data_IF_859934350251
#
_entry.id   IF_859934350251
#
_cell.length_a   1.000
_cell.length_b   1.000
_cell.length_c   1.000
_cell.angle_alpha   90.00
_cell.angle_beta   90.00
_cell.angle_gamma   90.00
#
_symmetry.space_group_name_H-M   'P 1'
#
loop_
_entity.id
_entity.type
_entity.pdbx_description
1 polymer ?
#
# COMPACT_ATOMS: atom_id res chain seq x y z
N UNK A 1 -15.77 1.15 21.48
CA UNK A 1 -15.16 -0.26 21.90
C UNK A 1 -13.86 0.39 22.14
N UNK A 2 -13.29 -0.54 22.83
CA UNK A 2 -11.99 -0.13 23.18
C UNK A 2 -11.14 -1.09 22.22
N UNK A 3 -10.39 -1.10 22.34
CA UNK A 3 -9.11 -1.47 21.38
C UNK A 3 -8.34 -2.72 22.16
N UNK A 4 -8.33 -3.90 22.40
CA UNK A 4 -7.40 -5.09 23.49
C UNK A 4 -6.14 -5.44 22.30
N UNK A 5 -6.23 -5.33 20.62
CA UNK A 5 -4.74 -5.55 19.98
C UNK A 5 -4.36 -3.98 19.36
N UNK A 6 -3.48 -3.46 19.07
CA UNK A 6 -3.20 -3.10 18.07
C UNK A 6 -3.00 -3.43 16.85
N UNK A 7 -4.02 -4.45 15.78
CA UNK A 7 -4.36 -5.07 15.17
C UNK A 7 -6.08 -4.26 15.03
N UNK A 8 -6.86 -4.71 16.43
CA UNK A 8 -8.24 -4.13 16.62
C UNK A 8 -8.50 -2.22 16.26
N UNK A 9 -7.24 -1.64 16.75
CA UNK A 9 -6.81 -0.11 16.93
C UNK A 9 -7.19 0.44 15.19
N UNK A 10 -6.85 -0.29 14.29
CA UNK A 10 -7.12 -0.39 13.10
C UNK A 10 -8.49 0.32 12.72
N UNK A 11 -9.82 -0.21 13.20
CA UNK A 11 -11.23 -0.56 13.02
C UNK A 11 -11.64 0.45 14.21
N UNK A 12 -10.89 1.55 14.85
CA UNK A 12 -11.53 2.35 16.02
C UNK A 12 -11.64 3.45 14.64
N UNK A 13 -12.48 4.33 15.28
CA UNK A 13 -13.08 5.75 14.86
C UNK A 13 -12.06 6.52 15.18
N UNK A 14 -10.85 6.47 15.92
CA UNK A 14 -9.62 7.30 16.05
C UNK A 14 -8.74 5.97 17.05
N UNK A 15 -7.44 5.35 16.21
CA UNK A 15 -6.91 4.57 16.79
C UNK A 15 -5.93 5.51 17.77
N UNK A 16 -5.28 6.22 17.31
CA UNK A 16 -4.30 7.46 17.66
C UNK A 16 -4.47 7.57 18.99
N UNK A 17 -4.93 8.26 20.19
CA UNK A 17 -4.90 7.89 21.50
C UNK A 17 -4.23 6.26 21.95
N UNK A 18 -4.75 5.03 21.26
CA UNK A 18 -4.06 4.07 21.43
C UNK A 18 -2.86 4.05 21.16
N UNK A 19 -2.40 4.59 20.22
CA UNK A 19 -1.27 4.13 19.38
C UNK A 19 -0.09 5.31 20.33
N UNK A 20 -0.44 6.48 20.77
CA UNK A 20 -0.22 7.64 21.27
C UNK A 20 0.53 6.77 22.81
N UNK A 21 0.01 5.91 23.03
CA UNK A 21 0.33 5.19 24.69
C UNK A 21 1.38 4.21 24.31
N UNK A 22 1.32 3.20 23.32
CA UNK A 22 2.18 2.29 22.89
C UNK A 22 3.21 2.91 22.56
N UNK A 23 3.63 4.21 21.94
CA UNK A 23 4.58 5.01 21.87
C UNK A 23 5.23 5.52 23.22
N UNK A 24 4.31 5.53 24.02
CA UNK A 24 5.10 6.89 24.91
C UNK A 24 5.13 5.40 26.38
N UNK A 25 4.61 3.96 26.27
CA UNK A 25 4.81 2.92 27.62
C UNK A 25 5.32 1.82 27.07
N UNK A 26 5.16 1.24 25.81
CA UNK A 26 5.61 0.14 25.29
C UNK A 26 6.08 0.23 23.89
N UNK A 27 7.18 1.30 23.67
CA UNK A 27 7.91 1.15 22.08
C UNK A 27 8.36 0.09 21.54
N UNK A 28 8.63 -0.64 22.05
CA UNK A 28 9.36 -2.39 22.03
C UNK A 28 8.79 -3.72 22.89
N UNK A 29 7.58 -3.87 22.73
CA UNK A 29 7.55 -5.19 23.54
C UNK A 29 6.73 -6.01 22.48
N UNK A 30 6.91 -7.24 23.80
CA UNK A 30 5.88 -8.49 23.36
C UNK A 30 4.65 -8.20 24.12
N UNK A 31 3.37 -8.54 22.86
CA UNK A 31 1.71 -8.59 23.30
C UNK A 31 1.38 -9.88 23.33
N UNK A 32 1.19 -10.41 24.90
CA UNK A 32 0.59 -11.45 24.71
C UNK A 32 -0.45 -12.09 24.04
N UNK A 33 -1.32 -11.07 23.63
CA UNK A 33 -2.90 -11.69 22.89
C UNK A 33 -2.59 -11.62 21.82
N UNK A 34 -1.47 -10.97 20.91
CA UNK A 34 -1.03 -11.09 19.54
C UNK A 34 -0.14 -12.64 19.55
N UNK A 35 0.65 -12.97 20.71
CA UNK A 35 1.56 -14.40 20.55
C UNK A 35 2.52 -13.39 19.69
N UNK A 36 3.14 -12.01 19.66
CA UNK A 36 3.87 -10.91 18.47
C UNK A 36 4.88 -9.94 19.29
N UNK A 37 5.47 -9.54 18.84
CA UNK A 37 6.18 -8.54 19.26
C UNK A 37 6.11 -7.19 18.60
N UNK A 38 5.66 -6.26 19.31
CA UNK A 38 5.17 -4.64 18.33
C UNK A 38 6.47 -3.92 18.64
N UNK A 39 6.56 -3.17 17.57
CA UNK A 39 7.40 -1.75 17.12
C UNK A 39 6.94 -0.94 16.80
N UNK A 40 6.18 0.23 18.07
CA UNK A 40 5.46 0.90 18.06
C UNK A 40 6.09 2.45 17.84
N UNK A 41 7.42 2.78 18.41
CA UNK A 41 7.64 4.22 17.78
C UNK A 41 9.03 4.14 16.85
N UNK A 42 9.35 5.41 16.50
CA UNK A 42 10.27 5.83 14.88
C UNK A 42 11.53 4.42 15.24
N UNK A 43 12.50 4.69 16.62
CA UNK A 43 13.51 3.77 16.71
C UNK A 43 13.45 2.48 16.74
N UNK A 44 12.43 1.54 16.93
CA UNK A 44 11.61 0.70 16.89
C UNK A 44 11.34 0.06 15.59
N UNK A 45 10.66 1.03 14.82
CA UNK A 45 9.75 0.83 13.34
C UNK A 45 11.15 0.45 12.30
N UNK A 46 12.12 1.94 12.94
CA UNK A 46 13.38 1.64 11.62
C UNK A 46 14.40 0.47 12.18
N UNK A 47 15.04 0.52 13.11
CA UNK A 47 15.67 -0.67 13.54
C UNK A 47 14.75 -1.90 12.77
N UNK A 48 13.31 -2.62 12.73
CA UNK A 48 12.79 -3.64 12.18
C UNK A 48 13.01 -3.53 10.99
N UNK A 49 12.78 -2.49 10.39
CA UNK A 49 12.61 -1.99 8.67
C UNK A 49 13.80 -2.34 8.38
N UNK A 50 15.20 -1.92 9.11
CA UNK A 50 15.98 -1.79 8.29
C UNK A 50 17.16 -3.27 8.49
N UNK A 51 16.46 -4.44 9.29
CA UNK A 51 17.21 -4.93 9.94
C UNK A 51 17.59 -6.78 8.85
N UNK A 52 18.93 -6.67 8.57
CA UNK A 52 18.48 -8.16 7.68
C UNK A 52 18.56 -9.06 7.91
N UNK A 53 18.73 -9.64 9.96
CA UNK A 53 18.18 -10.74 10.23
C UNK A 53 16.36 -11.15 10.19
N UNK A 54 15.53 -9.70 9.84
CA UNK A 54 14.24 -9.83 9.47
C UNK A 54 13.91 -10.20 8.06
N UNK A 55 12.63 -11.07 7.63
CA UNK A 55 12.05 -11.14 6.62
C UNK A 55 10.52 -10.50 6.97
N UNK A 56 10.12 -10.22 5.44
CA UNK A 56 8.90 -9.96 5.45
C UNK A 56 7.77 -11.41 5.27
N UNK A 57 8.55 -12.30 4.83
CA UNK A 57 7.76 -13.42 5.35
C UNK A 57 8.33 -14.54 6.31
N UNK A 58 7.36 -15.15 6.93
CA UNK A 58 7.80 -16.60 7.57
C UNK A 58 9.06 -17.25 6.81
N UNK A 59 10.15 -17.85 7.23
CA UNK A 59 11.17 -18.50 6.00
C UNK A 59 10.57 -20.07 5.75
N UNK A 60 9.44 -20.15 6.38
CA UNK A 60 8.79 -21.75 6.67
C UNK A 60 7.77 -21.66 5.09
N UNK A 61 7.02 -20.27 5.43
CA UNK A 61 5.93 -19.96 4.60
C UNK A 61 5.92 -18.40 3.89
N UNK A 62 6.98 -18.99 2.55
CA UNK A 62 7.27 -17.34 1.60
C UNK A 62 5.60 -16.90 0.66
N UNK A 63 4.95 -18.21 1.01
CA UNK A 63 3.69 -17.99 0.02
C UNK A 63 2.73 -18.36 0.86
N UNK A 64 1.45 -17.77 1.31
CA UNK A 64 0.48 -17.99 1.58
C UNK A 64 0.14 -19.63 1.59
N UNK A 65 0.01 -20.78 1.94
CA UNK A 65 -0.81 -21.59 1.90
C UNK A 65 -2.14 -21.91 1.32
N UNK A 66 -2.99 -21.28 1.10
CA UNK A 66 -4.20 -20.81 0.51
C UNK A 66 -4.24 -20.73 -0.80
N UNK A 67 -2.69 -20.11 -1.26
CA UNK A 67 -2.64 -20.32 -2.57
C UNK A 67 -1.30 -20.81 -3.36
N UNK A 68 -1.05 -21.33 -2.82
CA UNK A 68 0.25 -21.99 -2.84
C UNK A 68 0.14 -22.84 -4.50
N UNK A 69 0.75 -23.32 -5.37
CA UNK A 69 0.40 -23.88 -6.38
C UNK A 69 -0.38 -23.22 -7.40
N UNK A 70 -0.69 -22.18 -7.03
CA UNK A 70 -2.01 -21.13 -8.31
C UNK A 70 -1.25 -20.22 -8.66
N UNK A 71 -1.62 -19.95 -9.99
CA UNK A 71 -1.21 -18.56 -10.77
C UNK A 71 -0.94 -17.63 -9.45
N UNK A 72 -1.78 -17.38 -8.38
CA UNK A 72 -2.03 -16.09 -7.80
C UNK A 72 -0.97 -16.05 -6.59
N UNK A 73 -0.40 -17.71 -6.62
CA UNK A 73 0.59 -17.81 -5.52
C UNK A 73 2.10 -17.56 -6.04
N UNK A 74 1.82 -17.98 -7.56
CA UNK A 74 3.37 -17.80 -8.51
C UNK A 74 3.40 -16.00 -8.21
N UNK A 75 2.54 -15.42 -8.56
CA UNK A 75 2.60 -13.71 -8.77
C UNK A 75 3.14 -13.16 -7.70
N UNK A 76 2.53 -14.03 -6.10
CA UNK A 76 2.51 -13.60 -4.90
C UNK A 76 4.42 -13.73 -4.34
N UNK A 77 4.76 -15.10 -5.28
CA UNK A 77 5.96 -15.31 -4.57
C UNK A 77 7.01 -14.30 -5.35
N UNK A 78 7.16 -13.74 -6.50
CA UNK A 78 7.92 -13.27 -7.03
C UNK A 78 7.35 -11.20 -6.98
N UNK A 79 6.26 -11.35 -6.14
CA UNK A 79 6.67 -9.48 -5.55
C UNK A 79 7.96 -9.31 -5.16
N UNK A 80 8.64 -8.42 -5.25
CA UNK A 80 9.58 -7.97 -4.61
C UNK A 80 9.30 -7.74 -3.42
N UNK A 81 8.19 -7.43 -2.99
CA UNK A 81 7.40 -6.66 -1.30
C UNK A 81 7.49 -7.97 -0.85
N UNK A 82 7.55 -9.10 -1.07
CA UNK A 82 7.15 -10.11 -0.65
C UNK A 82 8.31 -11.42 -0.64
N UNK A 83 9.57 -10.20 -1.09
CA UNK A 83 10.81 -10.98 -1.26
C UNK A 83 11.94 -10.58 -0.47
N UNK A 84 13.11 -11.11 -0.26
CA UNK A 84 14.23 -10.54 0.80
C UNK A 84 15.50 -10.71 0.02
N UNK A 85 16.73 -10.68 0.67
CA UNK A 85 18.02 -10.63 0.01
C UNK A 85 18.89 -10.66 -0.78
N UNK A 86 19.53 -11.13 -1.68
CA UNK A 86 20.07 -10.10 -3.08
C UNK A 86 19.07 -10.31 -4.48
N UNK A 87 18.12 -11.27 -4.33
CA UNK A 87 17.20 -10.99 -5.58
C UNK A 87 16.15 -10.39 -5.01
N UNK A 88 15.85 -9.50 -3.81
CA UNK A 88 15.08 -8.84 -3.47
C UNK A 88 15.77 -7.14 -4.26
N UNK A 89 16.87 -7.62 -3.42
CA UNK A 89 17.73 -6.04 -3.82
C UNK A 89 17.94 -5.73 -5.40
N UNK A 90 18.11 -6.49 -6.30
CA UNK A 90 18.09 -6.92 -7.44
C UNK A 90 17.03 -6.28 -8.33
N UNK A 91 16.09 -7.38 -7.84
CA UNK A 91 14.34 -7.15 -8.87
C UNK A 91 14.01 -5.36 -8.56
N UNK A 92 13.95 -5.18 -6.97
CA UNK A 92 14.04 -3.39 -6.31
C UNK A 92 14.38 -2.66 -7.25
N UNK A 93 15.90 -2.46 -7.42
CA UNK A 93 16.35 -1.67 -8.61
C UNK A 93 15.73 -1.47 -9.97
N UNK A 94 15.16 -2.72 -10.44
CA UNK A 94 14.16 -2.50 -11.80
C UNK A 94 13.35 -2.02 -11.28
N UNK A 95 12.16 -2.65 -10.66
CA UNK A 95 10.93 -2.08 -10.29
C UNK A 95 10.90 -0.88 -9.39
N UNK A 96 12.39 -0.26 -9.02
CA UNK A 96 11.86 1.45 -8.60
C UNK A 96 12.58 2.55 -9.81
N UNK A 97 13.54 1.53 -10.77
CA UNK A 97 14.11 2.91 -11.85
C UNK A 97 13.05 2.57 -13.01
N UNK A 98 12.12 1.54 -12.86
CA UNK A 98 10.79 2.05 -13.94
C UNK A 98 9.54 2.82 -13.26
N UNK A 99 9.47 2.41 -12.18
CA UNK A 99 8.59 3.67 -11.27
C UNK A 99 8.82 5.20 -11.39
N UNK A 100 10.39 5.55 -11.22
CA UNK A 100 10.80 6.69 -10.93
C UNK A 100 10.64 7.74 -12.56
N UNK A 101 10.60 6.79 -13.85
CA UNK A 101 10.50 6.72 -15.00
C UNK A 101 8.88 7.37 -15.33
N UNK A 102 7.69 6.64 -14.48
CA UNK A 102 6.64 7.17 -14.52
C UNK A 102 6.11 8.28 -14.72
N UNK A 103 5.22 9.15 -15.68
CA UNK A 103 4.90 10.41 -15.87
C UNK A 103 3.73 10.46 -14.67
N UNK A 104 4.05 10.99 -13.75
CA UNK A 104 3.40 11.33 -12.80
C UNK A 104 1.90 12.43 -12.99
N UNK A 105 2.46 13.25 -14.09
CA UNK A 105 1.32 13.86 -14.43
C UNK A 105 0.42 13.93 -15.55
N UNK A 106 0.95 12.68 -16.28
CA UNK A 106 0.06 12.17 -17.31
C UNK A 106 -0.75 10.81 -16.63
N UNK A 107 -0.38 10.21 -15.43
CA UNK A 107 -1.15 9.71 -14.00
C UNK A 107 -2.06 10.08 -13.99
N UNK A 108 -1.71 11.56 -13.22
CA UNK A 108 -2.89 12.53 -12.61
C UNK A 108 -4.26 13.33 -13.32
N UNK A 109 -3.28 13.37 -14.76
CA UNK A 109 -4.64 13.57 -16.02
C UNK A 109 -6.02 12.37 -16.01
N UNK A 110 -5.03 11.45 -16.12
CA UNK A 110 -6.01 10.02 -16.11
C UNK A 110 -6.49 9.68 -15.50
N UNK A 111 -6.18 10.40 -13.88
CA UNK A 111 -7.15 10.05 -12.95
C UNK A 111 -8.06 11.25 -13.43
N UNK A 112 -7.74 12.40 -13.10
CA UNK A 112 -8.95 13.25 -13.44
C UNK A 112 -10.03 13.17 -14.58
N UNK A 113 -8.99 11.96 -15.40
CA UNK A 113 -10.15 12.09 -16.56
C UNK A 113 -11.55 10.86 -15.64
N UNK A 114 -10.57 9.67 -15.61
CA UNK A 114 -11.33 8.22 -15.44
C UNK A 114 -12.44 8.73 -14.25
N UNK A 115 -11.85 9.72 -13.35
CA UNK A 115 -13.05 10.48 -11.94
C UNK A 115 -13.77 11.13 -12.52
N UNK A 116 -13.69 12.01 -13.91
CA UNK A 116 -15.14 12.84 -14.13
C UNK A 116 -16.17 11.25 -14.93
N UNK A 117 -15.14 10.96 -16.09
CA UNK A 117 -16.18 9.66 -16.90
C UNK A 117 -17.17 8.86 -15.40
N UNK A 118 -16.76 8.82 -14.16
CA UNK A 118 -17.39 8.01 -13.41
C UNK A 118 -18.25 8.75 -12.44
N UNK A 119 -18.16 9.82 -12.42
CA UNK A 119 -19.40 11.16 -11.74
C UNK A 119 -19.99 11.02 -12.91
N UNK A 120 -19.90 11.21 -14.27
CA UNK A 120 -20.70 11.21 -15.26
C UNK A 120 -21.76 9.96 -16.02
N UNK A 121 -21.29 8.79 -15.12
CA UNK A 121 -22.29 7.79 -15.21
C UNK A 121 -23.54 8.04 -14.47
N UNK A 122 -23.48 8.74 -13.82
CA UNK A 122 -25.20 9.38 -13.06
C UNK A 122 -25.30 8.12 -12.01
N UNK A 123 -26.35 8.65 -11.65
CA UNK A 123 -26.96 7.91 -9.93
C UNK A 123 -26.57 8.28 -8.76
N UNK A 124 -26.05 7.57 -8.00
CA UNK A 124 -25.83 7.71 -6.50
C UNK A 124 -23.88 7.53 -6.71
N UNK A 125 -23.14 8.25 -5.92
CA UNK A 125 -22.01 8.55 -5.96
C UNK A 125 -21.13 7.29 -6.07
N UNK A 126 -20.38 6.93 -7.11
CA UNK A 126 -19.74 5.42 -7.00
C UNK A 126 -18.45 5.76 -5.86
N UNK A 127 -18.66 5.44 -5.04
CA UNK A 127 -17.33 5.65 -4.29
C UNK A 127 -16.47 4.82 -4.11
N UNK A 128 -16.87 3.41 -4.70
CA UNK A 128 -16.34 1.89 -4.97
C UNK A 128 -15.63 2.17 -6.49
N UNK A 129 -16.08 2.84 -6.86
CA UNK A 129 -15.21 2.74 -8.60
C UNK A 129 -14.14 4.28 -8.15
N UNK A 130 -14.92 5.23 -7.85
CA UNK A 130 -13.77 6.20 -7.22
C UNK A 130 -12.60 6.36 -6.62
N UNK A 131 -13.09 5.28 -5.73
CA UNK A 131 -11.38 5.13 -4.21
C UNK A 131 -11.01 3.62 -5.04
N UNK A 132 -11.32 2.79 -5.69
CA UNK A 132 -10.49 1.44 -6.15
C UNK A 132 -10.33 1.50 -7.41
N UNK A 133 -11.68 1.69 -8.01
CA UNK A 133 -11.47 1.71 -9.68
C UNK A 133 -10.30 2.34 -10.17
N UNK A 134 -10.68 3.82 -10.39
CA UNK A 134 -10.32 4.47 -10.72
C UNK A 134 -8.67 4.51 -10.58
N UNK A 135 -7.99 4.11 -9.56
CA UNK A 135 -6.39 4.64 -9.26
C UNK A 135 -6.05 2.58 -10.02
N UNK A 136 -6.88 1.78 -10.03
CA UNK A 136 -5.84 0.35 -10.76
C UNK A 136 -6.30 0.63 -11.89
N UNK A 137 -7.52 1.37 -12.35
CA UNK A 137 -7.68 1.37 -13.97
C UNK A 137 -6.61 2.74 -14.83
N UNK A 138 -6.20 3.37 -13.66
CA UNK A 138 -4.79 4.35 -14.58
C UNK A 138 -3.58 3.38 -14.32
N UNK A 139 -3.50 2.83 -13.36
CA UNK A 139 -1.81 2.02 -13.29
C UNK A 139 -2.25 1.06 -14.42
N UNK A 140 -3.78 0.16 -14.95
CA UNK A 140 -3.21 -0.16 -15.90
C UNK A 140 -2.91 0.32 -17.24
N UNK A 141 -3.71 1.51 -17.61
CA UNK A 141 -3.36 2.59 -18.30
C UNK A 141 -2.15 2.94 -18.69
N UNK A 142 -1.06 2.70 -17.43
CA UNK A 142 0.21 3.48 -17.61
C UNK A 142 0.87 2.11 -17.75
N UNK A 143 0.37 1.19 -17.53
CA UNK A 143 1.13 -0.28 -18.96
C UNK A 143 0.56 -0.28 -20.04
N UNK A 144 0.16 0.68 -20.45
CA UNK A 144 -0.30 0.30 -22.35
C UNK A 144 -1.50 -0.56 -22.47
N UNK A 145 -2.48 -0.71 -21.29
CA UNK A 145 -3.50 -1.45 -21.65
C UNK A 145 -4.96 -0.16 -22.08
N UNK A 146 -5.18 0.05 -23.33
CA UNK A 146 -6.44 0.35 -23.89
C UNK A 146 -7.66 -0.13 -24.09
N UNK A 147 -9.00 0.39 -25.01
CA UNK A 147 -10.05 0.32 -25.47
C UNK A 147 -10.46 -0.96 -24.42
N UNK A 148 -10.91 -0.89 -23.39
CA UNK A 148 -11.39 -1.68 -22.27
C UNK A 148 -10.75 -2.56 -21.58
N UNK A 149 -9.33 -3.03 -22.03
CA UNK A 149 -8.51 -3.72 -21.12
C UNK A 149 -7.78 -3.18 -19.63
N UNK A 150 -7.99 -1.80 -19.49
CA UNK A 150 -7.61 -0.95 -18.57
C UNK A 150 -8.82 -1.29 -17.35
N UNK A 151 -9.99 -1.04 -17.46
CA UNK A 151 -11.08 -1.77 -17.63
C UNK A 151 -11.26 -2.92 -16.86
N UNK A 152 -11.06 -4.04 -17.53
CA UNK A 152 -10.90 -5.53 -17.33
C UNK A 152 -9.57 -5.62 -16.15
N UNK A 153 -8.72 -5.39 -16.12
CA UNK A 153 -7.15 -5.41 -15.75
C UNK A 153 -7.84 -4.72 -14.35
N UNK A 154 -8.34 -3.43 -13.73
CA UNK A 154 -9.02 -3.12 -12.86
C UNK A 154 -10.34 -3.94 -11.96
N UNK A 155 -11.07 -4.54 -12.80
CA UNK A 155 -11.75 -5.57 -11.96
C UNK A 155 -11.02 -6.94 -11.50
N UNK A 156 -10.64 -7.46 -12.67
CA UNK A 156 -9.55 -9.20 -12.15
C UNK A 156 -8.30 -8.50 -10.73
N UNK A 157 -8.03 -7.14 -10.76
CA UNK A 157 -7.10 -7.17 -9.55
C UNK A 157 -8.16 -6.77 -8.38
N UNK A 158 -9.55 -6.66 -8.58
CA UNK A 158 -10.02 -6.27 -7.17
C UNK A 158 -10.49 -8.05 -6.56
N UNK A 159 -10.49 -8.93 -7.10
CA UNK A 159 -10.49 -9.90 -7.29
C UNK A 159 -9.23 -10.83 -6.38
N UNK A 160 -8.22 -10.07 -7.71
CA UNK A 160 -6.95 -10.83 -7.16
C UNK A 160 -6.51 -10.46 -5.46
N UNK A 161 -6.65 -9.06 -5.09
CA UNK A 161 -6.42 -8.92 -3.84
C UNK A 161 -6.83 -9.49 -2.72
N UNK A 162 -8.40 -10.38 -3.12
CA UNK A 162 -8.70 -10.73 -1.77
C UNK A 162 -8.58 -11.94 -1.47
N UNK A 163 -7.29 -12.54 -2.18
CA UNK A 163 -6.50 -13.71 -1.70
C UNK A 163 -5.30 -13.28 -0.43
N UNK A 164 -4.82 -12.03 -0.04
CA UNK A 164 -4.36 -11.17 0.39
C UNK A 164 -4.41 -11.65 2.00
N UNK A 165 -5.68 -11.50 2.56
CA UNK A 165 -5.81 -11.58 3.91
C UNK A 165 -5.90 -13.20 4.40
N UNK A 166 -5.24 -13.29 5.22
CA UNK A 166 -5.14 -14.88 5.96
C UNK A 166 -6.71 -15.28 5.93
N UNK A 167 -7.74 -14.44 5.99
CA UNK A 167 -8.91 -14.74 6.57
C UNK A 167 -9.62 -15.37 4.57
N UNK A 168 -8.86 -15.31 4.00
CA UNK A 168 -9.64 -14.99 2.77
C UNK A 168 -10.07 -16.84 2.71
N UNK A 169 -11.40 -16.91 1.99
CA UNK A 169 -12.07 -18.16 1.55
C UNK A 169 -11.33 -18.69 0.89
N UNK A 170 -12.04 -19.79 0.17
CA UNK A 170 -11.19 -20.91 -1.13
C UNK A 170 -11.68 -20.48 -2.09
N UNK A 171 -13.07 -19.98 -2.01
CA UNK A 171 -13.98 -18.91 -3.31
C UNK A 171 -13.24 -18.04 -3.83
N UNK A 172 -12.49 -17.00 -2.50
CA UNK A 172 -11.79 -15.83 -2.91
C UNK A 172 -10.70 -16.49 -3.20
N UNK A 173 -9.85 -17.28 -2.68
CA UNK A 173 -8.50 -17.64 -3.44
C UNK A 173 -8.60 -18.13 -4.98
N UNK A 174 -9.98 -18.67 -5.20
CA UNK A 174 -9.93 -19.48 -6.70
C UNK A 174 -10.35 -18.54 -7.39
N UNK A 175 -10.86 -17.41 -7.33
CA UNK A 175 -11.26 -15.96 -8.32
C UNK A 175 -9.59 -15.27 -7.95
N UNK A 176 -9.27 -15.17 -7.20
CA UNK A 176 -7.93 -14.54 -7.18
C UNK A 176 -6.99 -15.24 -8.21
N UNK A 177 -7.12 -16.64 -8.15
CA UNK A 177 -6.51 -17.55 -9.07
C UNK A 177 -6.45 -17.43 -10.78
N UNK A 178 -8.29 -17.32 -11.01
CA UNK A 178 -8.03 -16.60 -12.11
C UNK A 178 -8.13 -15.13 -12.76
N UNK A 179 -8.42 -14.33 -11.34
CA UNK A 179 -7.68 -13.05 -11.73
C UNK A 179 -6.10 -13.28 -12.43
N UNK A 180 -5.38 -13.46 -11.46
CA UNK A 180 -3.84 -13.41 -11.16
C UNK A 180 -3.78 -13.94 -13.15
N UNK A 181 -4.14 -14.70 -13.27
CA UNK A 181 -4.01 -15.55 -14.93
C UNK A 181 -4.47 -14.32 -15.70
N UNK A 182 -5.80 -13.98 -16.02
CA UNK A 182 -6.15 -13.01 -16.80
C UNK A 182 -5.47 -11.87 -16.81
N UNK A 183 -4.87 -11.00 -15.57
CA UNK A 183 -4.04 -9.80 -15.90
C UNK A 183 -2.29 -10.16 -16.54
N UNK A 184 -2.26 -11.21 -16.02
CA UNK A 184 -1.11 -11.73 -16.68
C UNK A 184 -0.97 -12.06 -18.03
N UNK A 185 -2.15 -12.69 -18.69
CA UNK A 185 -3.07 -12.67 -19.90
C UNK A 185 -2.71 -11.19 -20.50
N UNK A 186 -3.24 -10.18 -19.97
CA UNK A 186 -3.54 -9.08 -20.48
C UNK A 186 -2.05 -8.48 -20.79
N UNK A 187 -0.94 -8.56 -19.46
CA UNK A 187 0.09 -7.54 -19.58
C UNK A 187 1.14 -8.46 -20.01
N UNK A 188 0.93 -9.67 -20.77
CA UNK A 188 2.06 -10.40 -21.10
C UNK A 188 3.04 -9.70 -22.53
N UNK A 189 1.76 -9.46 -23.35
CA UNK A 189 2.50 -8.50 -24.46
C UNK A 189 2.95 -6.98 -24.71
N UNK A 190 3.04 -6.56 -23.61
CA UNK A 190 3.61 -5.73 -23.23
C UNK A 190 4.92 -5.83 -22.67
N UNK A 191 5.28 -7.04 -22.23
CA UNK A 191 7.02 -7.25 -21.97
C UNK A 191 7.92 -7.89 -22.90
N UNK A 192 7.13 -8.31 -24.50
CA UNK A 192 7.34 -8.49 -25.75
C UNK A 192 7.44 -7.86 -26.78
N UNK A 193 8.53 -6.83 -26.52
CA UNK A 193 8.82 -5.76 -27.46
C UNK A 193 9.09 -4.59 -27.37
N UNK A 194 9.31 -3.67 -28.00
CA UNK A 194 9.19 -2.06 -27.84
C UNK A 194 7.92 -1.53 -27.62
N UNK A 195 7.92 -1.22 -26.12
CA UNK A 195 6.37 -0.80 -25.79
C UNK A 195 6.76 0.74 -24.80
N UNK A 196 5.94 1.38 -25.16
CA UNK A 196 5.64 2.82 -24.45
C UNK A 196 5.04 2.22 -22.74
N UNK A 197 4.98 3.23 -22.09
CA UNK A 197 4.82 3.26 -20.49
C UNK A 197 5.29 2.70 -19.93
N UNK A 198 4.69 1.96 -18.57
CA UNK A 198 5.23 1.64 -17.25
C UNK A 198 6.02 0.16 -18.21
N UNK A 199 5.04 -0.90 -18.71
CA UNK A 199 6.06 -1.56 -18.93
C UNK A 199 7.49 -1.69 -20.01
N UNK A 200 7.38 -0.62 -21.10
CA UNK A 200 8.27 -0.41 -21.51
C UNK A 200 9.55 -0.10 -20.42
N UNK A 201 9.50 1.07 -19.43
CA UNK A 201 10.43 1.34 -18.66
C UNK A 201 10.76 0.32 -17.58
N UNK A 202 10.01 -1.15 -17.15
CA UNK A 202 9.98 -2.21 -16.54
C UNK A 202 10.93 -3.40 -17.57
N UNK A 203 10.89 -3.35 -18.80
CA UNK A 203 11.38 -4.09 -19.40
C UNK A 203 13.17 -3.23 -19.94
N UNK A 204 12.88 -2.15 -20.03
CA UNK A 204 14.53 -1.11 -20.25
C UNK A 204 15.26 -1.17 -18.68
N UNK A 205 14.09 -1.05 -17.51
CA UNK A 205 15.32 -1.12 -16.16
C UNK A 205 15.71 -2.85 -16.13
N UNK A 206 15.21 -3.30 -16.56
CA UNK A 206 15.61 -5.14 -16.32
C UNK A 206 16.90 -5.27 -17.44
N UNK A 207 16.83 -4.56 -18.12
CA UNK A 207 18.09 -4.57 -19.34
C UNK A 207 19.20 -3.52 -18.90
N UNK A 208 18.83 -2.68 -18.55
CA UNK A 208 19.98 -1.93 -17.64
C UNK A 208 20.83 -2.69 -16.27
N UNK A 209 19.78 -3.22 -15.57
CA UNK A 209 20.26 -4.30 -14.30
C UNK A 209 20.81 -5.80 -14.70
N UNK A 210 20.45 -6.01 -15.89
CA UNK A 210 21.08 -7.36 -16.39
C UNK A 210 20.13 -8.68 -15.79
N UNK A 211 18.79 -8.28 -16.25
CA UNK A 211 18.29 -8.66 -14.86
C UNK A 211 17.13 -9.88 -15.84
N UNK A 212 17.57 -11.50 -15.92
CA UNK A 212 17.48 -12.33 -17.23
C UNK A 212 15.88 -12.59 -17.26
N UNK A 213 15.27 -12.61 -15.76
CA UNK A 213 13.76 -13.29 -15.57
C UNK A 213 12.54 -12.84 -15.94
N UNK A 214 11.88 -13.33 -16.92
CA UNK A 214 10.67 -12.52 -17.51
C UNK A 214 9.01 -12.90 -16.27
N UNK A 215 9.79 -14.02 -15.48
CA UNK A 215 8.33 -14.07 -14.99
C UNK A 215 8.37 -13.36 -13.61
N UNK A 216 9.75 -12.59 -13.51
CA UNK A 216 9.33 -12.06 -12.05
C UNK A 216 9.10 -10.13 -12.27
N UNK A 217 9.45 -10.29 -13.84
CA UNK A 217 8.90 -9.08 -14.22
C UNK A 217 6.91 -8.58 -14.43
N UNK A 218 6.62 -9.81 -14.82
CA UNK A 218 5.07 -9.86 -15.09
C UNK A 218 4.83 -10.08 -13.57
N UNK A 219 4.83 -10.85 -12.70
CA UNK A 219 4.11 -10.72 -11.50
C UNK A 219 4.28 -9.31 -10.63
N UNK A 220 5.51 -8.32 -10.61
CA UNK A 220 5.75 -7.17 -10.49
C UNK A 220 4.89 -6.03 -11.14
N UNK A 221 4.55 -6.37 -12.46
CA UNK A 221 3.33 -5.74 -13.33
C UNK A 221 2.33 -6.18 -12.56
N UNK A 222 1.66 -7.46 -12.10
CA UNK A 222 0.80 -7.73 -11.48
C UNK A 222 1.00 -6.34 -10.32
N UNK A 223 1.78 -6.75 -9.53
CA UNK A 223 1.96 -5.81 -8.26
C UNK A 223 1.91 -4.48 -8.27
N UNK A 224 1.96 -3.67 -9.79
CA UNK A 224 1.86 -2.33 -9.56
C UNK A 224 0.17 -2.25 -9.70
N UNK A 225 -0.50 -2.91 -10.06
CA UNK A 225 -1.65 -2.72 -9.85
C UNK A 225 -2.08 -3.15 -8.50
N UNK A 226 -2.07 -4.37 -7.88
CA UNK A 226 -2.55 -4.68 -6.60
C UNK A 226 -1.81 -3.79 -5.31
N UNK A 227 -0.87 -3.11 -5.51
CA UNK A 227 -0.35 -2.17 -4.70
C UNK A 227 -0.75 -1.48 -4.26
N UNK A 228 -1.56 -0.62 -5.55
CA UNK A 228 -2.33 0.33 -5.59
C UNK A 228 -3.18 0.34 -5.01
N UNK A 229 -4.31 -0.45 -5.36
CA UNK A 229 -5.51 -0.84 -4.89
C UNK A 229 -5.88 -0.67 -3.50
N UNK A 230 -5.60 -0.75 -2.02
CA UNK A 230 -6.43 -0.92 -0.94
C UNK A 230 -5.37 0.58 -0.71
N UNK A 231 -4.46 0.64 -0.90
CA UNK A 231 -3.32 1.95 -0.46
C UNK A 231 -3.87 3.14 -0.76
N UNK A 232 -4.08 3.52 -2.13
CA UNK A 232 -4.24 4.65 -2.69
C UNK A 232 -5.85 4.67 -2.31
N UNK A 233 -6.77 3.50 -2.20
CA UNK A 233 -8.36 4.23 -1.85
C UNK A 233 -8.77 4.28 -0.34
N UNK A 234 -7.21 4.10 0.90
CA UNK A 234 -7.16 4.81 1.78
C UNK A 234 -7.13 5.97 2.15
N UNK A 235 -5.79 6.46 1.19
CA UNK A 235 -5.09 7.70 0.84
C UNK A 235 -6.30 8.76 0.22
N UNK A 236 -7.20 8.49 -0.82
CA UNK A 236 -8.32 9.34 -0.96
C UNK A 236 -9.45 8.99 -0.02
N UNK A 237 -9.69 8.23 0.53
CA UNK A 237 -10.71 8.46 1.59
C UNK A 237 -10.27 9.43 3.03
N UNK A 238 -9.56 8.74 3.11
CA UNK A 238 -8.99 9.71 4.75
C UNK A 238 -8.63 10.71 3.79
N UNK A 239 -8.50 11.21 3.22
CA UNK A 239 -7.98 12.81 2.51
C UNK A 239 -9.54 13.61 2.55
N UNK A 240 -10.51 12.82 1.80
CA UNK A 240 -11.98 13.29 2.19
C UNK A 240 -12.19 13.09 3.58
N UNK A 241 -11.86 12.69 4.02
CA UNK A 241 -12.32 12.97 5.62
C UNK A 241 -11.73 13.68 6.10
N UNK A 242 -10.15 14.27 6.31
CA UNK A 242 -9.60 15.17 6.70
C UNK A 242 -10.23 16.88 6.21
N UNK A 243 -10.51 16.71 5.07
CA UNK A 243 -11.80 18.07 3.82
C UNK A 243 -13.02 18.36 5.12
N UNK A 244 -13.64 17.05 5.24
CA UNK A 244 -14.82 16.74 5.72
C UNK A 244 -14.82 17.60 7.31
N UNK A 245 -13.73 17.38 8.19
CA UNK A 245 -13.59 17.80 8.80
C UNK A 245 -12.47 18.79 9.04
N UNK A 246 -12.94 19.99 7.95
CA UNK A 246 -11.96 21.28 7.70
C UNK A 246 -10.51 21.58 7.96
N UNK A 247 -9.76 20.26 6.67
CA UNK A 247 -8.97 21.05 6.39
C UNK A 247 -9.08 21.77 5.28
N UNK A 248 -10.20 22.80 4.90
CA UNK A 248 -9.99 23.49 3.87
C UNK A 248 -9.39 24.05 3.69
N UNK A 249 -8.55 24.93 2.47
CA UNK A 249 -7.97 25.84 2.11
C UNK A 249 -6.57 25.03 1.90
N UNK A 250 -6.44 24.28 1.68
CA UNK A 250 -4.71 23.25 1.92
C UNK A 250 -4.78 22.93 0.60
N UNK A 251 -3.23 22.76 -0.27
CA UNK A 251 -2.97 22.60 -0.94
C UNK A 251 -3.12 21.15 -1.28
N UNK A 252 -4.06 20.14 -2.35
CA UNK A 252 -4.32 18.82 -2.11
C UNK A 252 -3.42 18.00 -1.76
N UNK A 253 -2.19 18.37 -2.98
CA UNK A 253 -1.24 17.62 -2.57
C UNK A 253 -0.38 17.71 -1.33
N UNK A 254 -0.40 18.62 -0.82
CA UNK A 254 0.17 18.92 0.42
C UNK A 254 -0.28 17.88 1.48
N UNK A 255 -1.76 18.09 1.31
CA UNK A 255 -2.78 17.72 2.13
C UNK A 255 -2.63 15.97 2.25
N UNK A 256 -2.95 15.22 0.70
CA UNK A 256 -2.30 14.10 0.90
C UNK A 256 -1.48 13.38 1.42
N UNK A 257 -0.19 14.42 0.95
CA UNK A 257 0.91 14.07 1.46
C UNK A 257 1.05 14.21 3.55
N UNK A 258 0.15 14.84 3.92
CA UNK A 258 0.10 14.84 5.60
C UNK A 258 -1.08 14.23 5.70
N UNK A 259 -1.89 13.80 5.19
CA UNK A 259 -2.91 12.81 5.41
C UNK A 259 -2.28 11.43 5.70
N UNK A 260 -0.87 11.00 4.87
CA UNK A 260 -0.22 10.00 4.45
C UNK A 260 0.30 9.22 5.69
N UNK A 261 0.61 10.98 6.78
CA UNK A 261 1.32 10.15 8.22
C UNK A 261 -0.02 10.60 8.99
N UNK A 262 -0.67 11.45 9.31
CA UNK A 262 -1.54 11.61 10.19
C UNK A 262 -2.83 10.70 10.01
N UNK A 263 -3.42 10.60 8.93
CA UNK A 263 -4.57 9.39 9.33
C UNK A 263 -3.70 8.14 8.32
N UNK A 264 -2.80 7.36 8.28
CA UNK A 264 -2.12 6.56 7.50
C UNK A 264 -3.09 5.57 6.92
N UNK A 265 -3.03 5.28 5.44
CA UNK A 265 -3.97 4.36 4.94
C UNK A 265 -3.55 3.01 5.00
N UNK A 266 -2.07 2.90 5.54
CA UNK A 266 -1.42 1.36 5.71
C UNK A 266 -0.99 1.71 6.92
N UNK A 267 -1.74 0.83 8.14
CA UNK A 267 -1.15 0.94 9.97
C UNK A 267 -0.45 0.19 10.27
N UNK A 268 -0.12 -0.88 9.24
CA UNK A 268 1.05 -1.77 10.23
C UNK A 268 2.00 -2.67 9.02
N UNK A 269 2.92 -3.30 9.35
CA UNK A 269 3.35 -4.03 8.35
C UNK A 269 3.74 -5.40 9.67
N UNK A 270 4.85 -6.31 9.19
CA UNK A 270 4.75 -7.74 9.30
C UNK A 270 6.19 -7.70 9.23
N UNK A 271 7.09 -8.47 10.34
CA UNK A 271 8.48 -8.94 9.69
C UNK A 271 8.23 -10.09 10.56
N UNK A 272 9.21 -11.37 10.43
CA UNK A 272 9.40 -12.62 10.79
C UNK A 272 11.05 -12.47 11.06
N UNK A 273 11.40 -13.16 12.47
CA UNK A 273 12.87 -13.07 12.48
C UNK A 273 13.61 -14.36 12.16
N UNK A 274 14.35 -14.09 11.10
CA UNK A 274 15.21 -15.50 10.36
C UNK A 274 16.23 -15.53 11.60
N UNK A 275 16.58 -15.17 11.92
CA UNK A 275 17.45 -14.82 12.90
C UNK A 275 17.72 -14.38 14.10
N UNK A 276 18.14 -14.35 15.59
CA UNK A 276 17.61 -13.55 16.68
C UNK A 276 18.13 -12.03 16.38
N UNK A 277 16.86 -11.69 16.80
CA UNK A 277 17.05 -9.78 16.40
C UNK A 277 17.04 -8.92 17.67
N UNK A 278 18.09 -8.00 17.93
CA UNK A 278 17.64 -7.75 19.28
C UNK A 278 17.60 -6.14 19.01
N UNK A 279 16.70 -5.05 20.14
CA UNK A 279 16.65 -3.93 20.11
C UNK A 279 15.99 -3.50 21.68
N UNK A 280 16.47 -2.25 21.79
CA UNK A 280 16.62 -1.67 23.67
C UNK A 280 16.64 -3.07 24.06
N UNK A 281 17.76 -3.36 23.83
CA UNK A 281 17.64 -4.30 25.23
C UNK A 281 17.08 -5.78 25.13
N UNK A 282 15.89 -5.65 24.36
CA UNK A 282 15.11 -7.09 24.69
C UNK A 282 15.24 -7.96 23.45
N UNK A 283 15.34 -9.28 23.21
CA UNK A 283 15.46 -10.22 22.71
C UNK A 283 14.67 -10.77 21.95
N UNK A 284 14.61 -10.74 20.17
CA UNK A 284 13.62 -10.99 19.62
C UNK A 284 14.16 -12.61 19.50
N UNK A 285 13.38 -14.16 19.15
CA UNK A 285 14.17 -15.21 18.65
C UNK A 285 14.08 -15.71 18.02
N UNK A 286 14.57 -16.85 17.03
CA UNK A 286 14.76 -16.79 15.15
C UNK A 286 12.61 -17.46 15.16
N UNK A 287 12.11 -16.96 14.09
CA UNK A 287 10.83 -17.67 13.90
C UNK A 287 9.80 -16.75 14.49
N UNK A 288 9.70 -15.85 15.38
CA UNK A 288 9.28 -14.94 16.24
C UNK A 288 8.59 -13.60 15.22
N UNK A 289 7.32 -13.62 15.29
CA UNK A 289 6.80 -12.14 14.46
C UNK A 289 6.96 -10.75 15.03
N UNK A 290 7.03 -9.77 14.51
CA UNK A 290 7.12 -8.51 14.59
C UNK A 290 6.21 -7.92 14.52
N UNK A 291 5.14 -7.25 14.63
CA UNK A 291 3.97 -6.33 14.16
C UNK A 291 4.47 -4.64 14.44
N UNK A 292 4.67 -4.48 13.09
CA UNK A 292 5.51 -2.93 13.08
C UNK A 292 4.47 -2.14 12.44
N UNK A 293 4.19 -0.98 13.65
CA UNK A 293 2.98 -0.20 13.47
C UNK A 293 3.27 1.48 12.57
N UNK A 294 3.28 1.07 11.78
CA UNK A 294 3.54 2.60 10.60
C UNK A 294 3.12 3.89 11.39
N UNK A 295 1.77 3.47 11.19
CA UNK A 295 0.66 4.98 11.71
C UNK A 295 1.06 5.66 13.41
N UNK A 296 1.44 4.51 13.83
CA UNK A 296 1.92 4.48 15.47
C UNK A 296 3.49 5.83 15.55
N UNK A 297 4.21 5.25 14.46
CA UNK A 297 5.68 5.80 14.60
C UNK A 297 5.22 7.22 13.78
N UNK A 298 4.45 7.55 12.64
CA UNK A 298 3.85 8.64 12.33
C UNK A 298 3.94 9.65 12.76
N UNK A 299 3.09 9.65 14.35
CA UNK A 299 2.96 10.10 15.30
C UNK A 299 3.86 10.36 16.33
N UNK A 300 5.00 9.67 16.06
CA UNK A 300 6.33 9.96 17.11
C UNK A 300 6.61 11.23 17.45
N UNK A 301 6.46 11.95 18.65
CA UNK A 301 7.07 13.32 18.81
C UNK A 301 8.36 13.32 18.85
N UNK A 302 9.54 12.35 18.92
CA UNK A 302 10.27 12.35 18.52
C UNK A 302 10.83 13.09 17.47
N UNK A 303 9.97 12.19 15.93
CA UNK A 303 10.06 12.14 14.97
C UNK A 303 9.40 13.65 14.03
N UNK A 304 8.87 13.66 14.49
CA UNK A 304 7.56 14.60 14.16
C UNK A 304 7.01 15.72 15.33
N UNK A 305 7.24 16.45 15.27
CA UNK A 305 6.90 17.80 16.60
C UNK A 305 5.31 17.97 16.30
N UNK A 306 4.58 18.06 17.35
CA UNK A 306 3.21 18.09 17.24
C UNK A 306 2.31 17.00 16.45
N UNK A 307 2.68 15.90 17.17
CA UNK A 307 2.31 14.81 16.06
C UNK A 307 0.93 14.67 15.49
N UNK A 308 -0.12 15.31 16.69
CA UNK A 308 -1.45 15.04 16.60
C UNK A 308 -2.13 16.57 16.04
N UNK A 309 -1.26 17.34 15.33
CA UNK A 309 -1.45 18.20 14.21
C UNK A 309 -1.96 17.68 13.14
N UNK A 310 -2.90 18.00 12.08
CA UNK A 310 -3.02 17.78 10.88
C UNK A 310 -2.09 19.46 10.48
N UNK A 311 -1.06 19.23 9.83
CA UNK A 311 -0.49 20.03 8.98
C UNK A 311 0.14 20.17 7.67
N UNK A 312 -0.87 20.36 6.60
CA UNK A 312 -0.47 20.22 5.33
C UNK A 312 0.99 20.80 5.09
N UNK A 313 1.15 22.07 5.42
CA UNK A 313 2.29 22.40 5.52
C UNK A 313 3.53 22.57 6.82
N UNK A 314 3.88 21.05 6.85
CA UNK A 314 5.02 20.13 7.68
C UNK A 314 6.64 20.30 7.00
N UNK A 315 7.42 20.37 7.20
CA UNK A 315 8.58 20.62 6.33
C UNK A 315 8.80 19.51 6.80
N UNK A 316 9.39 18.34 6.29
CA UNK A 316 10.42 17.43 6.10
C UNK A 316 9.84 16.62 7.35
N UNK A 317 8.57 16.14 6.60
CA UNK A 317 7.92 15.11 7.99
C UNK A 317 8.47 13.60 7.51
N UNK A 318 8.68 12.87 8.95
CA UNK A 318 8.57 11.20 9.02
C UNK A 318 7.69 10.66 8.51
N UNK A 319 7.70 10.02 7.23
CA UNK A 319 6.40 9.33 6.65
C UNK A 319 7.07 7.88 6.96
N UNK A 320 6.48 6.97 7.89
CA UNK A 320 6.35 5.42 7.67
C UNK A 320 5.37 4.71 6.78
N UNK A 321 4.34 5.15 6.51
CA UNK A 321 3.18 4.76 5.43
C UNK A 321 4.33 4.44 4.13
N UNK A 322 5.34 4.69 3.36
CA UNK A 322 5.27 4.26 2.50
C UNK A 322 6.38 3.11 3.03
N UNK A 323 6.85 2.66 4.34
CA UNK A 323 7.92 2.04 4.47
C UNK A 323 9.32 2.45 4.72
N UNK A 324 10.47 1.80 5.08
CA UNK A 324 11.89 2.24 5.12
C UNK A 324 12.61 1.46 4.75
N UNK A 325 14.09 1.97 4.16
CA UNK A 325 15.26 0.82 3.86
C UNK A 325 14.56 0.08 2.65
N UNK A 326 15.38 -0.67 2.26
CA UNK A 326 15.33 -1.58 1.09
C UNK A 326 13.86 -1.65 0.73
N UNK A 327 12.73 -2.14 1.67
CA UNK A 327 11.39 -2.18 1.54
C UNK A 327 10.68 -0.98 1.08
N UNK A 328 10.90 0.29 0.70
CA UNK A 328 10.45 1.44 1.18
C UNK A 328 9.65 1.65 -0.29
N UNK A 329 8.48 2.15 -0.18
CA UNK A 329 7.64 1.95 -1.94
C UNK A 329 8.68 2.78 -2.97
N UNK A 330 8.68 2.47 -3.42
CA UNK A 330 8.87 3.05 -5.03
C UNK A 330 7.70 4.04 -5.93
N UNK A 331 6.67 3.50 -5.56
CA UNK A 331 5.04 4.10 -5.91
C UNK A 331 4.97 5.56 -5.26
N UNK A 332 5.61 5.72 -4.21
CA UNK A 332 4.75 6.57 -3.12
C UNK A 332 4.52 8.08 -4.26
N UNK A 333 5.46 8.46 -5.05
CA UNK A 333 5.45 9.82 -5.95
C UNK A 333 3.83 9.48 -6.72
N UNK A 334 3.73 8.45 -7.84
CA UNK A 334 2.67 7.79 -8.20
C UNK A 334 1.37 7.90 -7.63
N UNK A 335 1.24 7.32 -6.18
CA UNK A 335 -0.22 7.02 -5.29
C UNK A 335 -0.71 8.53 -5.05
N UNK A 336 0.37 9.13 -4.67
CA UNK A 336 0.08 10.79 -3.85
C UNK A 336 -0.48 11.47 -5.14
N UNK A 337 0.07 11.31 -6.25
CA UNK A 337 -0.43 12.24 -7.34
C UNK A 337 -1.96 11.50 -8.15
N UNK A 338 -2.14 10.57 -7.67
CA UNK A 338 -3.00 9.66 -8.27
C UNK A 338 -4.39 10.29 -7.15
N UNK A 339 -3.89 10.36 -6.06
CA UNK A 339 -5.08 10.45 -4.69
C UNK A 339 -5.19 11.76 -4.77
N UNK A 340 -4.32 13.24 -4.91
CA UNK A 340 -4.46 14.30 -5.25
C UNK A 340 -5.58 14.55 -6.51
N UNK A 341 -4.89 13.88 -7.50
CA UNK A 341 -5.42 14.15 -8.95
C UNK A 341 -7.31 13.76 -8.72
N UNK A 342 -7.84 12.92 -7.94
CA UNK A 342 -8.94 12.12 -8.05
C UNK A 342 -9.65 12.64 -6.53
N UNK A 343 -9.26 13.52 -5.71
CA UNK A 343 -9.84 14.21 -4.38
C UNK A 343 -10.00 15.66 -5.52
N UNK A 344 -8.95 16.39 -6.03
CA UNK A 344 -9.42 17.78 -6.49
C UNK A 344 -10.57 17.22 -7.37
N UNK A 345 -10.49 16.90 -8.74
CA UNK A 345 -11.79 16.50 -9.49
C UNK A 345 -13.27 15.96 -8.29
N UNK A 346 -13.44 15.65 -7.22
CA UNK A 346 -14.52 14.92 -6.24
C UNK A 346 -14.79 16.36 -5.43
N UNK A 347 -13.70 17.31 -4.90
CA UNK A 347 -13.77 18.46 -4.27
C UNK A 347 -14.19 19.83 -5.68
N UNK A 348 -14.09 19.78 -6.93
CA UNK A 348 -14.55 20.50 -7.98
C UNK A 348 -16.03 20.17 -8.30
N UNK A 349 -16.52 18.93 -8.16
CA UNK A 349 -17.94 18.51 -8.14
C UNK A 349 -18.62 19.06 -7.16
N UNK A 350 -17.97 19.85 -6.21
CA UNK A 350 -18.64 19.65 -4.78
C UNK A 350 -19.18 18.82 -4.07
N UNK A 351 -18.21 17.10 -4.21
CA UNK A 351 -18.58 16.14 -3.53
C UNK A 351 -18.09 15.89 -1.95
N UNK A 352 -18.57 16.26 -1.44
CA UNK A 352 -17.75 16.17 0.26
C UNK A 352 -18.60 14.53 0.76
N UNK A 353 -17.97 14.38 2.26
CA UNK A 353 -18.20 12.98 3.14
C UNK A 353 -18.76 13.32 4.44
N UNK A 354 -18.72 11.99 4.78
CA UNK A 354 -18.84 12.04 6.44
C UNK A 354 -17.58 12.71 7.52
N UNK A 355 -17.74 12.92 8.01
CA UNK A 355 -16.62 13.70 8.85
C UNK A 355 -16.22 12.21 10.25
N UNK A 356 -17.25 11.54 10.05
CA UNK A 356 -17.33 10.30 11.29
C UNK A 356 -17.35 9.34 10.48
N UNK A 357 -17.04 8.48 9.41
CA UNK A 357 -17.07 7.43 8.69
C UNK A 357 -16.80 6.25 9.86
N UNK A 358 -17.28 5.00 9.07
CA UNK A 358 -17.34 3.74 9.60
C UNK A 358 -15.52 3.29 8.45
N UNK A 359 -15.14 2.06 9.53
CA UNK A 359 -13.96 1.44 8.79
C UNK A 359 -14.10 0.52 7.92
N UNK A 360 -13.85 -0.24 6.93
CA UNK A 360 -12.94 -1.37 6.63
C UNK A 360 -12.48 -2.47 7.09
N UNK A 361 -13.19 -3.65 7.20
CA UNK A 361 -12.27 -4.80 8.47
C UNK A 361 -11.08 -5.15 8.00
N UNK A 362 -10.35 -4.53 8.17
CA UNK A 362 -8.91 -4.73 7.26
C UNK A 362 -8.18 -4.83 8.45
N UNK A 363 -6.97 -5.51 8.44
CA UNK A 363 -5.99 -5.81 9.55
C UNK A 363 -4.68 -4.55 9.70
N UNK A 364 -4.35 -4.50 8.38
CA UNK A 364 -3.29 -3.03 8.40
C UNK A 364 -3.57 -2.07 7.35
N UNK A 365 -4.81 -2.08 6.66
CA UNK A 365 -5.14 -0.94 6.20
C UNK A 365 -6.48 -0.45 6.81
N UNK A 366 -6.03 1.05 6.66
CA UNK A 366 -7.46 2.03 7.32
C UNK A 366 -8.66 2.63 6.39
N UNK A 367 -9.32 2.10 5.65
CA UNK A 367 -9.85 2.82 4.51
C UNK A 367 -11.07 2.62 4.91
N UNK A 368 -11.79 4.45 4.91
CA UNK A 368 -13.35 4.74 5.61
C UNK A 368 -14.61 3.92 4.40
N UNK A 369 -15.55 3.41 4.83
CA UNK A 369 -17.03 3.45 3.87
C UNK A 369 -17.50 5.00 3.44
N UNK A 370 -17.73 5.58 2.42
CA UNK A 370 -18.06 6.57 2.16
C UNK A 370 -19.01 6.57 1.70
#
# INVERSE_FOLDING_TARGET
>A
MTATTPIDAVRLPDPYPYYARLVAERPFAHDEELGAWVAADAAAVRAVLGSDALRVRPPAEPVPRGIVGTPAGEVFADLVRMTDGTVQVRLKTVVADALARADTAYAARLAARFTREALEAGGAVPWEELMFGVPARVVAALTGLTDGADREAARAIADFVQCIPASATPAQQRAAAAAADRVRELLRPGLAGEHDGLLGELVRAADRASWPHLAPLLSNAVGFLSQTYDATAGLVGNTLVALARGADGADIGALVREVARYDAPIQNTRRFAATPFAHDGRAVAGGQQILVLLAAANRDPAVNPDPHALSPGRVNPMIFTFGASSHRCPGEPLASALAAAIVTELRTAGLSTTDTPTYRPLANARIPHL
#
